data_IF_401178833461
#
_entry.id   IF_401178833461
#
_cell.length_a   1.000
_cell.length_b   1.000
_cell.length_c   1.000
_cell.angle_alpha   90.00
_cell.angle_beta   90.00
_cell.angle_gamma   90.00
#
_symmetry.space_group_name_H-M   'P 1'
#
loop_
_entity.id
_entity.type
_entity.pdbx_description
1 polymer ?
#
# COMPACT_ATOMS: atom_id res chain seq x y z
N UNK A 1 -9.87 -3.53 -6.83
CA UNK A 1 -9.55 -5.29 -6.32
C UNK A 1 -8.07 -5.06 -6.97
N UNK A 2 -7.20 -6.25 -5.84
CA UNK A 2 -5.96 -6.39 -6.38
C UNK A 2 -6.26 -7.75 -7.52
N UNK A 3 -6.11 -7.24 -8.73
CA UNK A 3 -6.09 -8.22 -9.85
C UNK A 3 -5.43 -9.53 -10.00
N UNK A 4 -4.81 -10.11 -8.76
CA UNK A 4 -4.47 -11.41 -8.25
C UNK A 4 -5.16 -11.93 -7.42
N UNK A 5 -5.73 -11.08 -6.27
CA UNK A 5 -6.95 -11.91 -5.61
C UNK A 5 -7.98 -12.01 -5.82
N UNK A 6 -8.47 -11.36 -6.97
CA UNK A 6 -9.88 -11.69 -7.84
C UNK A 6 -9.80 -13.08 -8.87
N UNK A 7 -8.44 -13.36 -9.30
CA UNK A 7 -8.27 -14.38 -10.14
C UNK A 7 -8.22 -15.63 -9.11
N UNK A 8 -7.51 -15.35 -7.72
CA UNK A 8 -7.57 -16.89 -7.04
C UNK A 8 -8.99 -16.76 -6.80
N UNK A 9 -9.91 -15.95 -6.14
CA UNK A 9 -10.75 -16.40 -5.79
C UNK A 9 -11.75 -17.23 -7.12
N UNK A 10 -11.37 -16.60 -8.59
CA UNK A 10 -12.08 -17.18 -9.25
C UNK A 10 -11.54 -19.02 -9.51
N UNK A 11 -10.26 -19.18 -9.64
CA UNK A 11 -9.91 -20.31 -9.97
C UNK A 11 -10.69 -21.19 -8.67
N UNK A 12 -10.54 -20.92 -7.60
CA UNK A 12 -11.05 -21.90 -6.47
C UNK A 12 -12.76 -22.14 -6.80
N UNK A 13 -13.26 -21.13 -7.52
CA UNK A 13 -14.79 -21.18 -7.94
C UNK A 13 -14.96 -22.25 -8.90
N UNK A 14 -13.64 -22.46 -9.90
CA UNK A 14 -13.14 -23.47 -11.04
C UNK A 14 -13.00 -25.06 -10.17
N UNK A 15 -12.68 -25.21 -9.35
CA UNK A 15 -12.15 -26.10 -8.27
C UNK A 15 -10.66 -26.08 -8.31
N UNK A 16 -9.96 -25.67 -8.39
CA UNK A 16 -8.16 -25.64 -8.07
C UNK A 16 -8.22 -24.98 -6.45
N UNK A 17 -7.47 -26.46 -6.37
CA UNK A 17 -6.92 -26.61 -5.05
C UNK A 17 -5.80 -25.88 -4.89
N UNK A 18 -5.49 -24.55 -4.53
CA UNK A 18 -4.13 -24.23 -3.69
C UNK A 18 -4.12 -23.25 -2.38
N UNK A 19 -3.13 -23.61 -1.70
CA UNK A 19 -3.06 -23.67 -0.64
C UNK A 19 -2.99 -22.48 0.40
N UNK A 20 -3.46 -21.89 1.38
CA UNK A 20 -3.88 -20.55 1.39
C UNK A 20 -2.19 -19.70 1.53
N UNK A 21 -1.32 -20.42 2.18
CA UNK A 21 -0.09 -19.99 2.23
C UNK A 21 0.40 -20.17 0.86
N UNK A 22 0.15 -20.62 -0.42
CA UNK A 22 0.81 -20.19 -1.45
C UNK A 22 0.20 -18.99 -1.86
N UNK A 23 -1.17 -19.15 -1.43
CA UNK A 23 -2.18 -17.87 -2.15
C UNK A 23 -1.55 -16.36 -1.36
N UNK A 24 -1.34 -16.18 -0.61
CA UNK A 24 -0.71 -15.59 0.01
C UNK A 24 0.74 -14.73 -0.74
N UNK A 25 1.48 -15.67 -0.55
CA UNK A 25 2.48 -15.59 -1.63
C UNK A 25 2.37 -15.35 -2.37
N UNK A 26 1.85 -15.84 -3.83
CA UNK A 26 1.37 -14.79 -4.78
C UNK A 26 0.95 -13.71 -4.93
N UNK A 27 0.47 -12.89 -3.71
CA UNK A 27 -0.53 -11.80 -3.55
C UNK A 27 1.28 -11.19 -3.62
N UNK A 28 1.46 -11.49 -2.41
CA UNK A 28 2.60 -10.68 -1.99
C UNK A 28 3.90 -10.66 -3.03
N UNK A 29 3.81 -11.57 -3.72
CA UNK A 29 5.42 -11.66 -4.94
C UNK A 29 4.77 -10.93 -6.18
N UNK A 30 3.24 -10.42 -6.48
CA UNK A 30 2.77 -9.53 -7.24
C UNK A 30 2.76 -8.05 -7.03
N UNK A 31 2.99 -8.04 -5.77
CA UNK A 31 2.78 -6.21 -4.88
C UNK A 31 4.04 -5.59 -5.79
N UNK A 32 4.24 -4.42 -6.20
CA UNK A 32 5.33 -3.55 -6.63
C UNK A 32 6.10 -2.87 -5.29
N UNK A 33 7.58 -2.71 -5.72
CA UNK A 33 8.17 -1.94 -4.50
C UNK A 33 7.96 -1.12 -3.69
N UNK A 34 6.43 -0.10 -3.96
CA UNK A 34 5.86 0.28 -2.83
C UNK A 34 5.04 0.05 -2.08
N UNK A 35 5.15 -0.94 -1.79
CA UNK A 35 4.51 -2.15 -0.80
C UNK A 35 5.29 -2.59 0.09
N UNK A 36 6.96 -2.59 -0.12
CA UNK A 36 8.18 -2.94 0.42
C UNK A 36 7.96 -3.23 1.93
N UNK A 37 7.45 -2.35 2.55
CA UNK A 37 7.17 -2.20 3.98
C UNK A 37 6.59 -3.37 4.59
N UNK A 38 5.21 -3.23 3.58
CA UNK A 38 4.08 -4.03 4.17
C UNK A 38 5.01 -5.74 3.50
N UNK A 39 5.14 -6.16 3.31
CA UNK A 39 5.81 -7.40 2.85
C UNK A 39 7.10 -7.90 3.81
N UNK A 40 7.39 -6.57 4.18
CA UNK A 40 8.39 -7.05 5.56
C UNK A 40 7.62 -7.05 7.10
N UNK A 41 6.97 -6.65 7.14
CA UNK A 41 6.17 -6.40 7.99
C UNK A 41 5.02 -7.86 8.24
N UNK A 42 4.92 -8.67 7.01
CA UNK A 42 4.32 -9.69 7.30
C UNK A 42 4.92 -10.87 7.49
N UNK A 43 6.10 -10.75 6.62
CA UNK A 43 7.28 -11.83 7.28
C UNK A 43 7.37 -11.69 8.53
N UNK A 44 7.86 -10.79 9.32
CA UNK A 44 8.16 -10.37 10.94
C UNK A 44 6.95 -10.80 11.47
N UNK A 45 5.87 -10.35 11.02
CA UNK A 45 4.48 -10.64 11.76
C UNK A 45 3.62 -11.64 11.87
N UNK A 46 4.41 -12.68 10.56
CA UNK A 46 3.65 -13.63 10.05
C UNK A 46 2.32 -14.06 11.26
N UNK A 47 1.49 -13.57 10.21
CA UNK A 47 0.10 -13.47 10.82
C UNK A 47 -0.82 -14.96 10.01
N UNK A 48 -1.54 -15.23 10.34
CA UNK A 48 -2.27 -16.44 10.00
C UNK A 48 -3.21 -15.69 9.25
N UNK A 49 -2.75 -15.36 8.27
CA UNK A 49 -4.03 -14.43 6.99
C UNK A 49 -4.82 -15.44 6.20
N UNK A 50 -5.90 -15.20 6.25
CA UNK A 50 -6.86 -15.82 4.98
C UNK A 50 -6.90 -14.49 3.95
N UNK A 51 -7.06 -14.88 2.60
CA UNK A 51 -7.16 -14.11 1.51
C UNK A 51 -8.11 -12.38 2.20
N UNK A 52 -9.03 -13.06 2.05
CA UNK A 52 -9.80 -12.07 2.66
C UNK A 52 -9.30 -10.99 3.45
N UNK A 53 -8.64 -11.35 4.72
CA UNK A 53 -7.87 -10.40 5.79
C UNK A 53 -6.54 -9.92 5.20
N UNK A 54 -5.91 -10.57 4.18
CA UNK A 54 -4.59 -9.84 3.23
C UNK A 54 -5.17 -8.53 2.36
N UNK A 55 -6.48 -9.13 2.23
CA UNK A 55 -7.15 -7.78 0.99
C UNK A 55 -7.26 -6.49 1.59
N UNK A 56 -8.08 -6.79 2.68
CA UNK A 56 -8.46 -5.56 3.40
C UNK A 56 -7.07 -4.67 3.63
N UNK A 57 -6.13 -5.68 4.22
CA UNK A 57 -5.05 -4.69 4.83
C UNK A 57 -3.84 -4.15 3.89
N UNK A 58 -3.72 -4.67 2.31
CA UNK A 58 -3.66 -4.03 1.61
C UNK A 58 -4.41 -2.48 1.02
N UNK A 59 -5.36 -2.80 0.73
CA UNK A 59 -6.54 -1.94 0.84
C UNK A 59 -6.40 -0.79 1.74
N UNK A 60 -6.27 -0.67 2.70
CA UNK A 60 -5.98 0.24 3.67
C UNK A 60 -4.30 0.90 3.45
N UNK A 61 -3.58 -0.30 3.23
CA UNK A 61 -1.85 0.28 2.82
C UNK A 61 -1.99 1.24 1.70
N UNK A 62 -2.86 1.04 0.75
CA UNK A 62 -3.21 1.36 -0.36
C UNK A 62 -3.43 2.72 -0.04
N UNK A 63 -4.38 3.17 0.75
CA UNK A 63 -5.04 4.47 1.03
C UNK A 63 -3.91 4.98 1.53
N UNK A 64 -3.36 4.52 2.64
CA UNK A 64 -1.97 5.48 3.23
C UNK A 64 -1.29 6.05 2.11
N UNK A 65 -0.62 5.07 1.45
CA UNK A 65 0.07 5.94 0.19
C UNK A 65 -0.15 6.88 -0.56
N UNK A 66 -1.59 7.00 -0.96
CA UNK A 66 -2.17 7.32 -1.84
C UNK A 66 -2.10 9.04 -0.97
N UNK A 67 -2.88 8.80 0.10
CA UNK A 67 -2.67 9.61 1.38
C UNK A 67 -1.58 10.33 1.29
N UNK A 68 -0.28 10.05 1.54
CA UNK A 68 1.19 10.69 1.74
C UNK A 68 1.51 11.41 0.91
N UNK A 69 1.00 10.58 -0.14
CA UNK A 69 1.69 11.19 -1.76
C UNK A 69 0.76 12.65 -1.95
N UNK A 70 -0.56 12.46 -1.67
CA UNK A 70 -0.95 13.70 -1.81
C UNK A 70 -0.68 14.91 -0.90
N UNK A 71 -0.23 14.47 0.75
CA UNK A 71 0.35 15.59 1.41
C UNK A 71 1.64 15.46 0.90
N UNK A 72 2.23 15.43 0.52
CA UNK A 72 3.53 15.75 -0.09
C UNK A 72 4.18 17.02 -0.98
N UNK A 73 2.68 16.54 -1.93
CA UNK A 73 2.36 17.68 -3.13
C UNK A 73 2.08 19.00 -2.25
N UNK A 74 1.47 19.02 -1.15
CA UNK A 74 0.79 20.49 -0.75
C UNK A 74 2.22 20.52 0.13
N UNK A 75 2.86 20.42 0.87
CA UNK A 75 4.22 20.52 1.77
C UNK A 75 5.39 21.52 0.61
N UNK A 76 4.95 20.99 -0.25
CA UNK A 76 6.31 21.87 -1.40
C UNK A 76 5.96 23.00 -2.36
N UNK A 77 4.25 23.20 -1.85
CA UNK A 77 3.82 24.56 -2.16
C UNK A 77 4.41 25.80 -1.46
N UNK A 78 4.14 25.50 -0.19
CA UNK A 78 4.66 26.28 0.90
C UNK A 78 6.04 26.97 1.03
N UNK A 79 7.09 26.16 0.61
CA UNK A 79 8.81 26.66 1.09
C UNK A 79 9.05 27.86 0.01
N UNK A 80 8.60 28.31 -1.31
CA UNK A 80 9.03 29.08 -2.25
C UNK A 80 8.38 30.48 -1.79
N UNK A 81 8.01 30.96 -0.81
CA UNK A 81 7.54 32.41 -0.55
C UNK A 81 7.75 32.87 1.14
N UNK A 82 9.40 32.97 1.39
CA UNK A 82 9.93 33.72 2.42
C UNK A 82 11.57 33.90 1.31
N UNK A 83 10.91 35.63 1.04
CA UNK A 83 11.69 36.28 1.50
C UNK A 83 11.18 38.00 1.66
N UNK A 84 10.74 38.53 2.53
CA UNK A 84 10.72 39.74 3.07
C UNK A 84 12.09 39.92 4.03
N UNK A 85 12.63 40.74 3.80
CA UNK A 85 13.19 42.36 5.50
C UNK A 85 11.88 43.19 5.03
N UNK A 86 11.16 43.65 6.47
CA UNK A 86 10.76 45.35 6.18
C UNK A 86 12.18 46.16 6.53
N UNK A 87 12.49 47.12 6.27
CA UNK A 87 12.43 48.28 7.05
C UNK A 87 12.50 50.01 6.49
N UNK A 88 11.29 50.36 7.68
CA UNK A 88 11.29 52.16 7.02
C UNK A 88 12.08 52.66 7.43
N UNK A 89 12.14 54.19 6.53
CA UNK A 89 12.21 55.20 6.90
C UNK A 89 12.06 56.31 5.87
N UNK A 90 11.81 57.51 6.11
CA UNK A 90 11.72 58.67 7.09
C UNK A 90 10.73 59.50 6.61
#
# INVERSE_FOLDING_TARGET
>A
MMKVIAYLNELEIFGAEIDCDTQIDMVLNTLSDTFNQFKIDHEIRRKDYTLTGLMKDLQITENILKKNKSGLAEANVAQASSSKPKSKGK
#
